data_IF_402030733699
#
_entry.id   IF_402030733699
#
_cell.length_a   1.000
_cell.length_b   1.000
_cell.length_c   1.000
_cell.angle_alpha   90.00
_cell.angle_beta   90.00
_cell.angle_gamma   90.00
#
_symmetry.space_group_name_H-M   'P 1'
#
loop_
_entity.id
_entity.type
_entity.pdbx_description
1 polymer ?
#
# COMPACT_ATOMS: atom_id res chain seq x y z
N UNK A 1 -11.08 -75.61 6.08
CA UNK A 1 -10.23 -74.49 5.44
C UNK A 1 -11.68 -73.80 4.28
N UNK A 2 -11.49 -72.54 4.15
CA UNK A 2 -13.14 -71.94 3.95
C UNK A 2 -14.45 -71.74 5.05
N UNK A 3 -14.77 -70.81 5.56
CA UNK A 3 -15.21 -69.81 4.73
C UNK A 3 -15.37 -68.48 5.23
N UNK A 4 -15.71 -67.36 4.28
CA UNK A 4 -14.99 -65.96 4.46
C UNK A 4 -16.44 -65.08 5.51
N UNK A 5 -15.69 -64.63 5.93
CA UNK A 5 -16.47 -63.14 6.83
C UNK A 5 -16.62 -62.47 5.84
N UNK A 6 -17.60 -62.19 5.34
CA UNK A 6 -17.92 -60.73 4.76
C UNK A 6 -18.22 -59.69 6.00
N UNK A 7 -17.20 -58.29 5.54
CA UNK A 7 -17.99 -57.09 6.73
C UNK A 7 -17.35 -56.28 5.54
N UNK A 8 -18.86 -55.80 5.48
CA UNK A 8 -18.59 -54.32 5.01
C UNK A 8 -20.42 -53.82 5.34
N UNK A 9 -20.30 -52.71 6.48
CA UNK A 9 -21.95 -51.88 6.36
C UNK A 9 -21.70 -51.26 7.69
N UNK A 10 -20.51 -50.11 7.92
CA UNK A 10 -21.40 -49.46 8.63
C UNK A 10 -20.53 -47.83 8.17
N UNK A 11 -20.99 -47.02 7.40
CA UNK A 11 -20.92 -45.75 7.26
C UNK A 11 -20.85 -44.92 8.01
N UNK A 12 -19.55 -44.85 8.43
CA UNK A 12 -19.16 -43.95 9.49
C UNK A 12 -18.71 -42.77 8.65
N UNK A 13 -19.45 -41.42 9.01
CA UNK A 13 -18.79 -39.87 8.92
C UNK A 13 -18.26 -39.47 9.62
N UNK A 14 -16.61 -40.04 10.10
CA UNK A 14 -16.32 -39.01 11.09
C UNK A 14 -15.90 -37.83 10.61
N UNK A 15 -15.74 -36.32 11.14
CA UNK A 15 -15.17 -35.43 11.05
C UNK A 15 -15.30 -34.43 10.24
N UNK A 16 -16.34 -33.66 10.86
CA UNK A 16 -16.23 -32.10 11.07
C UNK A 16 -14.19 -31.51 11.92
N UNK A 17 -13.51 -31.46 10.88
CA UNK A 17 -12.09 -31.73 11.25
C UNK A 17 -11.77 -30.06 10.62
N UNK A 18 -11.41 -29.08 10.91
CA UNK A 18 -10.39 -28.04 11.22
C UNK A 18 -8.75 -28.58 10.56
N UNK A 19 -8.85 -29.18 9.23
CA UNK A 19 -7.86 -29.59 8.97
C UNK A 19 -7.16 -28.47 7.68
N UNK A 20 -5.96 -27.21 8.40
CA UNK A 20 -4.69 -27.07 8.10
C UNK A 20 -4.81 -26.08 6.72
N UNK A 21 -5.16 -24.82 6.80
CA UNK A 21 -4.22 -23.89 5.89
C UNK A 21 -2.92 -24.01 5.75
N UNK A 22 -2.46 -25.31 4.92
CA UNK A 22 -1.27 -24.95 4.75
C UNK A 22 -0.58 -26.65 3.88
N UNK A 23 -0.79 -26.23 2.61
CA UNK A 23 -0.28 -27.44 2.16
C UNK A 23 -0.49 -26.81 0.34
N UNK A 24 1.14 -26.35 -0.08
CA UNK A 24 1.64 -26.48 -1.26
C UNK A 24 0.53 -25.10 -2.18
N UNK A 25 0.80 -24.21 -2.33
CA UNK A 25 0.31 -23.35 -3.26
C UNK A 25 1.03 -23.86 -4.47
N UNK A 26 0.15 -24.37 -5.39
CA UNK A 26 0.88 -24.75 -6.87
C UNK A 26 1.68 -23.80 -7.44
N UNK A 27 2.48 -24.50 -8.26
CA UNK A 27 3.57 -23.57 -8.70
C UNK A 27 2.80 -22.75 -10.24
N UNK A 28 1.37 -22.73 -10.51
CA UNK A 28 0.49 -22.45 -11.47
C UNK A 28 -0.14 -21.08 -10.73
N UNK A 29 -0.44 -21.68 -9.44
CA UNK A 29 -0.93 -20.40 -8.64
C UNK A 29 0.48 -18.57 -8.41
N UNK A 30 1.20 -19.00 -8.16
CA UNK A 30 2.21 -18.53 -7.92
C UNK A 30 2.38 -17.82 -9.36
N UNK A 31 2.70 -18.53 -10.19
CA UNK A 31 2.80 -17.92 -11.95
C UNK A 31 1.65 -17.27 -12.49
N UNK A 32 0.27 -17.34 -11.73
CA UNK A 32 -0.64 -16.77 -12.06
C UNK A 32 -0.78 -15.31 -11.68
N UNK A 33 -0.27 -15.39 -10.59
CA UNK A 33 -0.42 -14.59 -9.35
C UNK A 33 0.93 -13.26 -9.66
N UNK A 34 2.31 -14.15 -10.24
CA UNK A 34 2.92 -13.17 -11.16
C UNK A 34 2.73 -12.81 -12.02
N UNK A 35 1.85 -13.10 -13.31
CA UNK A 35 1.59 -12.94 -14.44
C UNK A 35 -0.15 -11.81 -14.57
N UNK A 36 0.05 -11.91 -13.38
CA UNK A 36 -1.91 -10.74 -13.63
C UNK A 36 -1.13 -9.17 -13.29
N UNK A 37 -0.29 -8.77 -12.49
CA UNK A 37 0.24 -7.28 -12.45
C UNK A 37 0.84 -7.07 -13.72
N UNK A 38 1.68 -8.50 -14.36
CA UNK A 38 2.12 -8.16 -15.47
C UNK A 38 1.49 -8.07 -16.59
N UNK A 39 0.15 -8.31 -16.75
CA UNK A 39 -0.94 -8.42 -17.86
C UNK A 39 -2.12 -7.33 -18.23
N UNK A 40 -2.19 -7.18 -16.63
CA UNK A 40 -3.58 -6.54 -15.81
C UNK A 40 -3.15 -5.37 -15.28
N UNK A 41 -2.09 -5.48 -14.71
CA UNK A 41 -1.75 -3.97 -13.79
C UNK A 41 -0.96 -3.16 -14.91
N UNK A 42 -2.24 -2.23 -14.27
CA UNK A 42 -1.36 -0.67 -15.01
C UNK A 42 0.18 -0.43 -14.07
N UNK A 43 0.87 -1.17 -15.26
CA UNK A 43 2.24 -0.27 -14.27
C UNK A 43 2.29 1.04 -14.77
N UNK A 44 2.13 2.09 -14.22
CA UNK A 44 2.49 3.13 -14.34
C UNK A 44 3.96 3.57 -14.41
N UNK A 45 4.12 3.58 -15.31
CA UNK A 45 5.91 3.70 -15.86
C UNK A 45 6.34 4.47 -14.39
N UNK A 46 7.91 4.13 -13.98
CA UNK A 46 8.73 4.73 -13.10
C UNK A 46 8.62 6.37 -13.43
N UNK A 47 8.96 6.66 -14.81
CA UNK A 47 9.13 7.64 -15.53
C UNK A 47 7.66 8.58 -15.08
N UNK A 48 6.18 8.09 -14.85
CA UNK A 48 4.81 8.63 -15.29
C UNK A 48 4.75 9.22 -13.62
N UNK A 49 5.10 8.12 -12.65
CA UNK A 49 5.02 8.27 -10.81
C UNK A 49 6.09 9.91 -10.78
N UNK A 50 7.06 9.64 -11.32
CA UNK A 50 8.14 10.40 -11.06
C UNK A 50 7.40 12.10 -11.27
N UNK A 51 7.17 11.71 -12.46
CA UNK A 51 6.18 13.38 -13.17
C UNK A 51 5.63 13.89 -12.72
N UNK A 52 4.53 12.39 -12.17
CA UNK A 52 2.81 13.28 -11.18
C UNK A 52 3.51 13.47 -9.71
N UNK A 53 4.55 13.29 -9.27
CA UNK A 53 4.95 13.58 -7.99
C UNK A 53 5.41 15.06 -7.90
N UNK A 54 6.16 15.16 -9.42
CA UNK A 54 7.13 16.74 -9.30
C UNK A 54 5.79 17.81 -9.90
N UNK A 55 5.05 17.64 -10.45
CA UNK A 55 3.50 18.16 -10.64
C UNK A 55 2.89 18.14 -10.21
N UNK A 56 2.79 17.39 -8.60
CA UNK A 56 1.87 17.57 -7.88
C UNK A 56 1.89 18.70 -6.80
N UNK A 57 0.85 18.88 -7.11
CA UNK A 57 -0.36 20.47 -6.14
C UNK A 57 -1.07 20.22 -5.63
N UNK A 58 -1.62 21.05 -4.59
CA UNK A 58 -2.35 21.03 -3.73
C UNK A 58 -3.69 21.94 -4.54
N UNK A 59 -4.89 20.89 -4.40
CA UNK A 59 -6.07 21.93 -5.28
C UNK A 59 -6.59 23.36 -4.25
N UNK A 60 -7.02 23.86 -4.87
CA UNK A 60 -7.36 25.28 -4.12
C UNK A 60 -8.44 25.07 -3.24
N UNK A 61 -9.27 23.57 -3.22
CA UNK A 61 -9.75 23.82 -1.94
C UNK A 61 -9.84 22.19 -1.10
N UNK A 62 -8.66 21.47 -1.35
CA UNK A 62 -8.39 20.49 -1.21
C UNK A 62 -7.61 20.47 0.43
N UNK A 63 -8.18 19.51 0.93
CA UNK A 63 -8.02 19.39 2.59
C UNK A 63 -6.26 19.16 2.76
N UNK A 64 -5.19 19.79 3.73
CA UNK A 64 -3.74 20.07 3.84
C UNK A 64 -3.71 18.18 4.35
N UNK A 65 -4.21 17.60 5.06
CA UNK A 65 -4.06 16.22 4.93
C UNK A 65 -4.73 15.25 4.45
N UNK A 66 -5.56 15.40 3.14
CA UNK A 66 -6.13 14.76 1.78
C UNK A 66 -4.72 15.16 1.05
N UNK A 67 -3.97 16.29 0.88
CA UNK A 67 -3.32 16.02 0.33
C UNK A 67 -1.85 15.54 0.59
N UNK A 68 -1.30 15.38 2.04
CA UNK A 68 -0.38 15.28 2.35
C UNK A 68 -0.22 13.81 2.15
N UNK A 69 -1.64 12.68 2.60
CA UNK A 69 -1.68 11.57 2.09
C UNK A 69 -1.71 11.13 0.94
N UNK A 70 -1.98 11.73 -0.30
CA UNK A 70 -1.65 11.53 -1.60
C UNK A 70 -0.35 11.62 -2.17
N UNK A 71 0.37 12.66 -1.45
CA UNK A 71 1.92 12.50 -1.52
C UNK A 71 2.79 11.64 -1.08
N UNK A 72 2.20 11.30 0.10
CA UNK A 72 2.89 10.15 0.82
C UNK A 72 2.62 8.64 0.25
N UNK A 73 1.41 8.56 -0.42
CA UNK A 73 1.13 6.98 -1.25
C UNK A 73 2.49 7.01 -2.44
N UNK A 74 2.41 8.74 -3.51
CA UNK A 74 2.50 8.69 -4.38
C UNK A 74 4.18 8.56 -4.37
N UNK A 75 4.72 9.21 -3.17
CA UNK A 75 5.85 9.09 -2.99
C UNK A 75 6.67 7.46 -2.82
N UNK A 76 5.75 6.72 -2.10
CA UNK A 76 5.96 5.27 -1.93
C UNK A 76 5.76 4.83 -3.08
N UNK A 77 5.23 4.78 -3.87
CA UNK A 77 4.77 4.03 -5.30
C UNK A 77 6.19 4.28 -6.14
N UNK A 78 6.47 5.57 -6.15
CA UNK A 78 7.68 6.34 -7.14
C UNK A 78 8.89 5.62 -6.37
N UNK A 79 9.39 5.40 -5.00
CA UNK A 79 10.83 5.31 -4.94
C UNK A 79 10.40 4.08 -3.41
N UNK A 80 9.95 3.31 -3.91
CA UNK A 80 9.49 1.99 -3.12
C UNK A 80 10.87 0.73 -2.96
N UNK A 81 11.92 1.38 -3.54
CA UNK A 81 13.60 0.68 -2.99
C UNK A 81 13.89 1.83 -1.92
N UNK A 82 13.78 3.05 -1.88
CA UNK A 82 14.32 3.88 -0.43
C UNK A 82 14.15 4.01 0.81
N UNK A 83 14.88 3.77 1.68
CA UNK A 83 14.40 3.55 2.86
C UNK A 83 13.40 5.04 3.69
N UNK A 84 12.84 4.11 4.91
CA UNK A 84 11.59 5.29 5.92
C UNK A 84 12.45 6.91 5.15
N UNK A 85 13.55 7.67 5.65
CA UNK A 85 13.84 8.32 5.95
C UNK A 85 13.86 9.59 4.59
N UNK A 86 14.74 8.63 3.61
CA UNK A 86 14.53 9.40 2.55
C UNK A 86 13.66 9.62 2.07
N UNK A 87 12.44 8.88 2.12
CA UNK A 87 11.26 8.84 1.29
C UNK A 87 10.28 9.64 2.05
N UNK A 88 10.64 9.70 3.41
CA UNK A 88 9.96 10.95 4.10
C UNK A 88 10.34 12.22 4.02
N UNK A 89 11.61 12.52 3.77
CA UNK A 89 11.98 13.94 3.26
C UNK A 89 11.78 14.13 1.70
N UNK A 90 12.06 13.29 0.65
CA UNK A 90 11.25 13.25 -0.21
C UNK A 90 9.73 13.85 -0.47
N UNK A 91 8.96 13.12 0.60
CA UNK A 91 7.21 13.10 0.83
C UNK A 91 7.13 14.72 0.87
N UNK A 92 7.95 15.21 2.62
CA UNK A 92 7.91 16.37 2.60
C UNK A 92 8.00 17.78 1.77
N UNK A 93 9.00 17.30 1.08
CA UNK A 93 9.41 18.79 0.28
C UNK A 93 8.69 19.10 -0.59
N UNK A 94 8.06 17.47 -1.58
CA UNK A 94 6.59 17.80 -2.59
C UNK A 94 5.80 18.09 -1.67
N UNK A 95 5.38 18.07 -0.19
CA UNK A 95 4.59 18.31 -0.09
C UNK A 95 4.68 20.00 0.58
N UNK A 96 5.40 20.63 0.88
CA UNK A 96 5.52 21.70 0.86
C UNK A 96 6.10 22.64 -0.68
N UNK A 97 6.66 22.17 -1.24
CA UNK A 97 6.18 22.75 -2.71
C UNK A 97 5.03 22.48 -3.49
N UNK A 98 4.20 21.59 -3.30
CA UNK A 98 2.56 21.73 -3.61
C UNK A 98 1.92 22.99 -3.00
N UNK A 99 2.17 23.45 -1.82
CA UNK A 99 1.46 24.26 -0.84
C UNK A 99 1.65 25.35 -1.37
N UNK A 100 1.05 26.07 -2.61
CA UNK A 100 1.01 27.55 -2.92
C UNK A 100 0.42 28.67 -2.25
N UNK A 101 -0.22 28.32 -1.04
CA UNK A 101 -0.50 29.23 -0.42
C UNK A 101 0.66 29.90 0.91
N UNK A 102 1.32 31.04 1.12
CA UNK A 102 1.85 31.41 1.90
C UNK A 102 1.81 31.49 3.60
N UNK A 103 0.76 31.43 3.59
CA UNK A 103 -0.06 31.26 5.67
C UNK A 103 0.29 29.50 5.98
N UNK A 104 0.02 28.74 4.95
CA UNK A 104 -0.27 27.04 5.45
C UNK A 104 1.32 27.21 5.44
N UNK A 105 2.07 27.53 4.61
CA UNK A 105 3.70 27.36 4.58
C UNK A 105 4.22 27.88 5.70
N UNK A 106 3.68 28.89 6.20
CA UNK A 106 4.08 29.65 7.22
C UNK A 106 3.62 28.72 8.82
N UNK A 107 2.48 28.51 8.51
CA UNK A 107 2.05 27.68 9.58
C UNK A 107 2.95 26.32 10.15
N UNK A 108 3.19 25.79 9.11
CA UNK A 108 3.90 24.48 8.85
C UNK A 108 5.41 24.70 9.17
N UNK A 109 6.04 26.10 9.01
CA UNK A 109 7.36 26.04 9.09
C UNK A 109 7.59 26.97 10.61
N UNK A 110 6.37 27.16 11.13
CA UNK A 110 6.39 27.80 12.34
C UNK A 110 6.52 26.52 13.43
N UNK A 111 5.48 25.49 12.98
CA UNK A 111 5.58 24.31 13.64
C UNK A 111 6.98 23.10 13.76
N UNK A 112 7.45 23.72 13.16
CA UNK A 112 8.93 23.18 13.21
C UNK A 112 8.81 21.12 12.51
N UNK A 113 7.90 21.06 11.42
CA UNK A 113 7.71 19.94 10.97
C UNK A 113 8.77 19.41 10.18
N UNK A 114 9.55 18.09 11.24
CA UNK A 114 10.90 17.48 10.30
C UNK A 114 10.33 16.25 9.58
N UNK A 115 9.01 15.90 10.06
CA UNK A 115 8.24 14.95 9.19
C UNK A 115 7.41 15.15 8.30
N UNK A 116 6.14 14.18 7.10
CA UNK A 116 5.39 14.72 6.81
C UNK A 116 4.17 14.14 7.91
N UNK A 117 4.69 13.47 8.59
CA UNK A 117 3.69 12.74 9.46
C UNK A 117 3.12 13.53 10.41
N UNK A 118 4.09 14.45 11.21
CA UNK A 118 4.34 15.53 11.89
C UNK A 118 2.90 16.99 11.33
N UNK A 119 3.88 16.95 9.74
CA UNK A 119 2.57 18.08 9.05
C UNK A 119 1.30 17.90 8.98
N UNK A 120 0.73 16.21 8.84
CA UNK A 120 -0.29 15.93 9.12
C UNK A 120 -0.75 15.88 10.36
N UNK A 121 -0.01 15.56 11.46
CA UNK A 121 -0.28 15.80 12.87
C UNK A 121 -1.00 17.52 13.46
N UNK A 122 -0.59 18.14 12.33
CA UNK A 122 -0.97 19.59 12.33
C UNK A 122 -2.25 20.04 11.82
N UNK A 123 -2.38 19.37 11.00
CA UNK A 123 -3.30 19.62 10.04
C UNK A 123 -4.68 19.90 10.59
N UNK A 124 -5.02 19.09 11.97
CA UNK A 124 -6.08 18.68 12.55
C UNK A 124 -6.66 19.69 13.33
N UNK A 125 -5.77 20.95 13.39
CA UNK A 125 -6.19 22.33 13.70
C UNK A 125 -6.46 23.75 13.03
N UNK A 126 -6.75 22.96 11.44
CA UNK A 126 -7.55 23.83 10.35
C UNK A 126 -8.56 22.94 9.94
#
# INVERSE_FOLDING_TARGET
MSERKKAEEKVSIPGSGTAGINEGEPPTFKLLSAALPRRFGEATSQIALKEQLQAKERGPREKPGLYAAEVQQLTQRTYSQLTGPKKDSLALNTFFRGLRATHLWQHYCIASTNSLNDAQSHTKHF
#
